data_IF_072660735426
#
_entry.id   IF_072660735426
#
_cell.length_a   1.000
_cell.length_b   1.000
_cell.length_c   1.000
_cell.angle_alpha   90.00
_cell.angle_beta   90.00
_cell.angle_gamma   90.00
#
_symmetry.space_group_name_H-M   'P 1'
#
loop_
_entity.id
_entity.type
_entity.pdbx_description
1 polymer ?
#
# COMPACT_ATOMS: atom_id res chain seq x y z
N UNK A 1 15.48 5.26 -13.66
CA UNK A 1 15.40 6.35 -12.40
C UNK A 1 15.05 7.47 -12.10
N UNK A 2 14.02 7.92 -11.36
CA UNK A 2 13.13 8.64 -10.73
C UNK A 2 14.37 9.57 -10.60
N UNK A 3 14.69 10.96 -10.85
CA UNK A 3 15.49 11.63 -9.59
C UNK A 3 14.87 11.90 -8.38
N UNK A 4 14.90 10.74 -7.34
CA UNK A 4 14.98 11.02 -5.91
C UNK A 4 15.63 12.27 -5.31
N UNK A 5 15.31 13.49 -5.91
CA UNK A 5 16.09 14.58 -4.90
C UNK A 5 15.40 14.62 -3.93
N UNK A 6 15.48 15.48 -2.80
CA UNK A 6 14.99 15.89 -1.16
C UNK A 6 14.53 17.45 -2.47
N UNK A 7 13.22 17.84 -1.78
CA UNK A 7 12.33 19.31 -2.30
C UNK A 7 13.11 20.21 -1.47
N UNK A 8 13.42 21.00 -2.44
CA UNK A 8 14.03 22.38 -2.05
C UNK A 8 13.09 23.38 -0.96
N UNK A 9 13.49 23.53 0.27
CA UNK A 9 12.99 23.61 1.45
C UNK A 9 13.71 25.13 1.80
N UNK A 10 13.36 26.64 1.49
CA UNK A 10 14.25 27.47 1.50
C UNK A 10 14.31 27.81 3.15
N UNK A 11 13.76 27.68 3.86
CA UNK A 11 13.37 28.24 5.34
C UNK A 11 14.32 26.80 6.21
N UNK A 12 15.59 27.20 6.55
CA UNK A 12 16.80 26.60 6.91
C UNK A 12 16.32 25.80 8.55
N UNK A 13 15.90 26.60 8.84
CA UNK A 13 15.25 25.77 10.78
C UNK A 13 14.01 24.97 10.54
N UNK A 14 13.24 24.58 9.53
CA UNK A 14 12.22 23.80 9.15
C UNK A 14 13.33 22.42 8.83
N UNK A 15 13.48 22.82 7.75
CA UNK A 15 14.23 22.03 7.15
C UNK A 15 15.30 21.05 8.17
N UNK A 16 16.02 21.85 8.90
CA UNK A 16 16.70 21.32 10.06
C UNK A 16 15.81 20.32 10.90
N UNK A 17 14.50 21.00 11.20
CA UNK A 17 13.69 20.38 12.44
C UNK A 17 13.07 19.10 11.44
N UNK A 18 12.77 18.94 10.38
CA UNK A 18 12.33 17.85 9.47
C UNK A 18 13.38 16.92 9.83
N UNK A 19 14.51 17.00 10.02
CA UNK A 19 15.71 16.14 10.04
C UNK A 19 15.81 15.30 11.34
N UNK A 20 15.53 15.78 12.50
CA UNK A 20 15.68 15.73 13.78
C UNK A 20 14.54 14.57 14.13
N UNK A 21 15.59 13.92 14.91
CA UNK A 21 15.14 12.56 15.83
C UNK A 21 14.90 13.16 16.66
N UNK A 22 13.88 12.71 17.88
CA UNK A 22 13.48 13.11 19.18
C UNK A 22 14.56 13.32 19.90
N UNK A 23 15.15 11.80 19.91
CA UNK A 23 16.50 11.15 20.25
C UNK A 23 17.62 12.04 20.87
N UNK A 24 17.92 13.15 19.32
CA UNK A 24 18.69 14.18 19.07
C UNK A 24 18.15 15.28 20.23
N UNK A 25 16.99 15.89 19.86
CA UNK A 25 16.01 16.78 20.52
C UNK A 25 16.51 17.03 22.21
N UNK A 26 16.34 15.44 22.71
CA UNK A 26 16.77 15.25 23.94
C UNK A 26 18.00 15.72 24.52
N UNK A 27 19.40 14.66 23.69
CA UNK A 27 20.46 14.90 24.17
C UNK A 27 20.76 16.17 23.66
N UNK A 28 20.23 17.40 22.61
CA UNK A 28 21.16 18.45 21.94
C UNK A 28 20.45 19.48 22.75
N UNK A 29 19.31 19.62 23.61
CA UNK A 29 18.37 20.84 24.70
C UNK A 29 18.27 21.67 23.05
N UNK A 30 17.72 20.90 21.34
CA UNK A 30 17.01 21.72 20.52
C UNK A 30 15.66 21.49 21.15
N UNK A 31 14.86 23.10 20.59
CA UNK A 31 13.43 23.11 20.96
C UNK A 31 12.25 22.22 20.07
N UNK A 32 13.39 21.68 19.51
CA UNK A 32 11.70 20.90 18.34
C UNK A 32 12.48 19.57 17.65
N UNK A 33 11.72 18.41 17.64
CA UNK A 33 11.50 17.01 16.76
C UNK A 33 11.09 17.68 15.82
N UNK A 34 10.60 16.47 15.15
CA UNK A 34 10.16 16.26 13.65
C UNK A 34 8.79 15.48 13.79
N UNK A 35 8.74 15.56 14.85
CA UNK A 35 6.96 14.24 15.08
C UNK A 35 6.05 15.48 14.77
N UNK A 36 6.15 16.59 14.92
CA UNK A 36 4.68 17.57 14.75
C UNK A 36 4.79 17.86 13.16
N UNK A 37 5.94 17.33 12.45
CA UNK A 37 5.93 17.91 10.65
C UNK A 37 5.42 16.35 10.36
N UNK A 38 6.15 15.57 10.40
CA UNK A 38 5.56 13.95 10.36
C UNK A 38 4.22 14.26 10.33
N UNK A 39 3.47 14.55 11.44
CA UNK A 39 2.41 14.42 11.65
C UNK A 39 1.13 15.07 11.33
N UNK A 40 1.71 16.27 10.35
CA UNK A 40 1.40 17.42 9.32
C UNK A 40 1.59 16.81 7.71
N UNK A 41 2.56 16.29 7.65
CA UNK A 41 3.51 15.60 6.25
C UNK A 41 2.59 14.15 6.27
N UNK A 42 2.27 13.54 7.04
CA UNK A 42 0.93 11.78 6.57
C UNK A 42 0.16 12.32 6.05
N UNK A 43 -0.66 13.29 6.92
CA UNK A 43 -1.83 13.92 6.47
C UNK A 43 -2.11 14.59 5.03
N UNK A 44 -1.07 15.62 4.67
CA UNK A 44 -0.62 15.98 3.23
C UNK A 44 -0.56 15.17 2.57
N UNK A 45 0.44 13.85 2.67
CA UNK A 45 0.98 12.91 1.66
C UNK A 45 -0.41 12.15 1.41
N UNK A 46 -1.14 11.95 2.40
CA UNK A 46 -2.04 10.75 2.55
C UNK A 46 -3.19 11.72 1.34
N UNK A 47 -3.81 12.67 1.63
CA UNK A 47 -4.92 13.61 0.94
C UNK A 47 -4.09 13.93 -0.82
N UNK A 48 -3.18 14.20 -0.93
CA UNK A 48 -2.45 14.47 -1.95
C UNK A 48 -2.05 12.83 -3.24
N UNK A 49 -2.15 12.10 -2.45
CA UNK A 49 -1.83 10.67 -2.65
C UNK A 49 -3.11 10.26 -3.41
N UNK A 50 -4.55 10.56 -2.44
CA UNK A 50 -5.78 10.18 -2.92
C UNK A 50 -6.28 10.62 -4.16
N UNK A 51 -5.98 12.38 -4.01
CA UNK A 51 -6.40 12.85 -5.08
C UNK A 51 -5.98 12.80 -6.14
N UNK A 52 -4.62 11.92 -6.36
CA UNK A 52 -4.04 11.64 -7.43
C UNK A 52 -4.39 10.85 -8.30
N UNK A 53 -4.42 9.66 -7.44
CA UNK A 53 -5.14 8.48 -7.83
C UNK A 53 -6.79 8.42 -8.65
N UNK A 54 -7.42 9.24 -7.53
CA UNK A 54 -8.67 9.11 -8.14
C UNK A 54 -8.68 9.98 -9.88
N UNK A 55 -7.89 11.09 -9.56
CA UNK A 55 -7.92 11.59 -11.19
C UNK A 55 -7.07 10.72 -11.99
N UNK A 56 -6.36 10.32 -11.83
CA UNK A 56 -5.40 9.04 -12.76
C UNK A 56 -5.66 7.80 -12.99
N UNK A 57 -6.48 7.28 -12.48
CA UNK A 57 -7.41 6.29 -12.51
C UNK A 57 -8.96 6.03 -12.54
N UNK A 58 -9.51 6.39 -13.27
CA UNK A 58 -10.85 6.85 -13.08
C UNK A 58 -11.75 5.58 -13.48
N UNK A 59 -10.84 4.63 -13.49
CA UNK A 59 -11.71 3.12 -13.92
C UNK A 59 -11.56 1.95 -12.70
N UNK A 60 -10.41 2.81 -11.53
CA UNK A 60 -10.78 1.92 -10.53
C UNK A 60 -11.82 1.99 -9.37
N UNK A 61 -12.07 1.01 -8.62
CA UNK A 61 -13.18 1.50 -7.47
C UNK A 61 -12.56 1.86 -6.70
N UNK A 62 -13.76 2.17 -5.31
CA UNK A 62 -12.78 2.55 -4.49
C UNK A 62 -12.13 1.17 -3.34
N UNK A 63 -12.13 0.25 -3.74
CA UNK A 63 -11.61 -0.71 -2.68
C UNK A 63 -10.00 -0.85 -3.54
N UNK A 64 -9.81 -0.48 -4.82
CA UNK A 64 -9.25 -1.06 -5.34
C UNK A 64 -8.19 0.43 -5.21
N UNK A 65 -8.18 1.64 -5.51
CA UNK A 65 -7.79 2.92 -4.84
C UNK A 65 -7.17 2.71 -3.47
N UNK A 66 -7.84 2.20 -2.57
CA UNK A 66 -7.63 2.56 -1.09
C UNK A 66 -6.60 1.43 -0.58
N UNK A 67 -6.84 0.48 -1.51
CA UNK A 67 -5.37 -0.65 -1.50
C UNK A 67 -4.48 -0.09 -2.37
N UNK A 68 -4.62 0.59 -3.20
CA UNK A 68 -3.34 1.26 -4.32
C UNK A 68 -2.56 2.32 -3.68
N UNK A 69 -3.66 3.23 -2.54
CA UNK A 69 -3.42 4.09 -1.73
C UNK A 69 -2.30 3.54 -0.41
N UNK A 70 -3.02 2.58 0.06
CA UNK A 70 -2.15 2.12 1.48
C UNK A 70 -0.97 0.90 1.01
N UNK A 71 -0.72 0.80 -0.20
CA UNK A 71 0.35 0.54 -0.68
C UNK A 71 1.85 1.36 -0.89
N UNK A 72 1.18 2.57 -1.02
CA UNK A 72 2.09 3.84 -1.97
C UNK A 72 2.61 4.44 -0.20
N UNK A 73 1.63 4.77 0.32
CA UNK A 73 1.97 5.33 1.64
C UNK A 73 2.52 4.48 3.07
N UNK A 74 2.47 2.95 2.73
CA UNK A 74 2.98 2.04 3.50
C UNK A 74 4.70 2.69 4.09
N UNK A 75 4.90 2.47 5.53
CA UNK A 75 5.84 2.68 6.18
C UNK A 75 7.52 1.77 5.23
N UNK A 76 6.82 0.21 4.61
CA UNK A 76 8.35 0.01 4.29
C UNK A 76 8.29 0.92 2.92
N UNK A 77 7.31 1.66 1.97
CA UNK A 77 7.61 2.07 0.66
C UNK A 77 8.05 3.48 1.06
N UNK A 78 7.77 3.72 2.16
CA UNK A 78 8.45 5.17 2.72
C UNK A 78 9.75 5.22 3.25
N UNK A 79 10.11 4.13 3.89
CA UNK A 79 11.44 4.41 3.96
C UNK A 79 12.48 3.80 2.69
N UNK A 80 11.97 3.13 2.00
CA UNK A 80 12.79 2.76 0.51
C UNK A 80 12.85 3.59 -0.35
N UNK A 81 12.12 4.27 -0.43
CA UNK A 81 11.90 6.48 -1.16
C UNK A 81 13.01 7.44 -0.22
N UNK A 82 13.43 6.97 1.18
CA UNK A 82 13.77 8.08 1.96
C UNK A 82 15.40 7.53 2.03
N UNK A 83 15.05 6.14 1.48
CA UNK A 83 17.13 5.25 1.47
C UNK A 83 17.51 5.64 0.19
N UNK A 84 16.83 5.87 -0.93
CA UNK A 84 17.34 6.30 -1.83
C UNK A 84 17.55 7.39 -2.26
N UNK A 85 16.92 8.26 -1.41
CA UNK A 85 17.18 9.67 -1.45
C UNK A 85 18.31 9.93 -0.34
N UNK A 86 18.64 8.94 -0.01
CA UNK A 86 19.80 9.23 0.64
C UNK A 86 19.81 10.06 2.68
N UNK A 87 18.66 10.04 2.45
CA UNK A 87 17.54 10.89 3.70
C UNK A 87 18.24 10.27 5.07
N UNK A 88 18.80 8.79 5.39
CA UNK A 88 19.44 8.58 6.63
C UNK A 88 20.78 8.87 6.97
N UNK A 89 21.22 9.61 6.08
CA UNK A 89 22.75 10.24 6.00
C UNK A 89 22.75 11.70 6.50
N UNK A 90 21.39 12.52 6.41
CA UNK A 90 21.03 14.10 6.84
C UNK A 90 20.71 13.86 8.42
N UNK A 91 19.61 13.03 9.02
CA UNK A 91 19.32 12.13 9.63
C UNK A 91 20.03 12.96 10.87
N UNK A 92 19.75 13.99 11.97
CA UNK A 92 20.07 13.80 13.46
C UNK A 92 19.57 13.32 14.00
N UNK A 93 20.50 12.08 15.14
CA UNK A 93 20.30 11.28 15.91
C UNK A 93 20.83 11.25 16.79
N UNK A 94 20.63 11.02 17.96
CA UNK A 94 21.66 11.02 19.47
C UNK A 94 22.25 10.16 19.57
N UNK A 95 23.39 10.55 20.61
CA UNK A 95 24.53 9.35 20.27
C UNK A 95 23.75 7.93 20.96
N UNK A 96 22.84 7.59 21.48
CA UNK A 96 22.44 6.74 22.35
C UNK A 96 21.25 6.09 20.90
N UNK A 97 20.80 6.68 20.01
CA UNK A 97 20.29 5.69 19.26
C UNK A 97 21.12 5.78 17.97
N UNK A 98 22.11 6.26 17.52
CA UNK A 98 22.97 5.73 16.25
C UNK A 98 23.40 4.36 16.84
N UNK A 99 23.83 4.13 18.13
CA UNK A 99 24.82 2.93 18.68
C UNK A 99 23.34 1.59 18.42
N UNK A 100 22.34 1.98 18.20
CA UNK A 100 21.47 0.99 17.82
C UNK A 100 21.02 0.45 16.07
N UNK A 101 21.65 1.53 15.52
CA UNK A 101 21.41 1.74 14.07
C UNK A 101 19.94 2.39 13.37
N UNK A 102 19.64 2.99 14.55
CA UNK A 102 18.02 3.47 14.58
C UNK A 102 17.92 4.67 13.39
N UNK A 103 18.86 4.90 12.72
CA UNK A 103 19.11 6.09 11.90
C UNK A 103 18.47 5.32 10.40
N UNK A 104 18.51 4.33 10.10
CA UNK A 104 18.28 3.17 9.13
C UNK A 104 17.22 2.35 9.38
N UNK A 105 16.70 2.41 10.26
CA UNK A 105 15.24 1.80 10.73
C UNK A 105 14.21 2.45 9.55
N UNK A 106 13.27 1.05 8.66
CA UNK A 106 12.27 2.23 8.05
C UNK A 106 11.06 2.84 8.95
N UNK A 107 11.06 2.66 10.29
CA UNK A 107 9.97 3.62 10.92
C UNK A 107 11.07 5.43 11.30
N UNK A 108 12.04 5.40 11.39
CA UNK A 108 12.68 6.33 11.04
C UNK A 108 12.94 7.40 10.14
N UNK A 109 13.17 6.07 9.05
CA UNK A 109 13.40 6.73 7.47
C UNK A 109 11.83 7.24 7.17
N UNK A 110 10.62 6.59 7.02
CA UNK A 110 9.26 6.98 7.05
C UNK A 110 9.17 8.16 7.65
N UNK A 111 8.90 7.92 8.73
CA UNK A 111 8.59 9.59 9.71
C UNK A 111 9.39 10.55 9.17
N UNK A 112 10.82 10.74 9.12
CA UNK A 112 11.68 11.38 8.34
C UNK A 112 10.69 12.47 7.17
N UNK A 113 10.68 11.53 6.10
CA UNK A 113 9.91 11.50 4.86
C UNK A 113 8.81 12.48 5.01
N UNK A 114 8.27 12.33 5.88
CA UNK A 114 7.04 12.54 6.18
C UNK A 114 7.35 14.00 6.95
N UNK A 115 8.10 14.48 7.67
CA UNK A 115 8.49 15.49 8.13
C UNK A 115 8.64 16.10 7.05
N UNK A 116 9.47 15.77 5.91
CA UNK A 116 10.15 16.64 4.89
C UNK A 116 9.34 17.13 4.13
N UNK A 117 7.92 16.06 3.96
CA UNK A 117 6.95 16.60 3.45
C UNK A 117 6.17 17.91 4.12
N UNK A 118 5.99 17.87 5.37
CA UNK A 118 5.37 18.68 6.39
C UNK A 118 5.93 19.93 6.15
N UNK A 119 6.91 20.01 6.52
CA UNK A 119 8.24 21.21 6.00
C UNK A 119 7.75 21.80 4.90
N UNK A 120 8.34 20.93 3.40
CA UNK A 120 7.78 21.40 2.76
C UNK A 120 6.72 22.01 2.08
N UNK A 121 5.60 21.57 2.30
CA UNK A 121 4.23 21.94 2.27
C UNK A 121 4.44 23.64 3.50
N UNK A 122 4.92 23.63 4.36
CA UNK A 122 4.62 24.49 5.32
C UNK A 122 5.31 25.80 4.59
N UNK A 123 6.81 25.76 3.89
CA UNK A 123 7.33 26.54 3.27
C UNK A 123 7.26 26.67 1.69
N UNK A 124 6.34 25.83 0.91
CA UNK A 124 6.29 26.15 -0.27
C UNK A 124 5.09 25.94 -0.91
N UNK A 125 4.48 25.51 -0.29
CA UNK A 125 2.58 25.27 -0.26
C UNK A 125 1.68 24.18 -1.45
N UNK A 126 0.71 23.67 -1.39
CA UNK A 126 0.26 22.54 -1.75
C UNK A 126 0.59 21.94 -2.97
N UNK A 127 0.72 22.79 -3.91
CA UNK A 127 0.95 22.89 -5.23
C UNK A 127 2.31 22.33 -5.37
N UNK A 128 3.06 23.28 -4.68
CA UNK A 128 4.33 22.62 -5.11
C UNK A 128 4.95 21.11 -4.49
N UNK A 129 4.30 20.44 -3.49
CA UNK A 129 3.89 19.37 -2.82
C UNK A 129 3.29 18.20 -4.13
N UNK A 130 2.14 18.94 -4.38
CA UNK A 130 1.32 17.82 -5.40
C UNK A 130 2.65 17.57 -6.42
N UNK A 131 3.03 18.29 -7.04
CA UNK A 131 4.11 18.11 -8.40
C UNK A 131 5.25 17.00 -7.92
N UNK A 132 5.49 17.99 -6.31
CA UNK A 132 7.12 16.61 -5.91
C UNK A 132 6.45 15.36 -5.66
N UNK A 133 4.92 15.02 -5.04
CA UNK A 133 4.19 13.80 -4.83
C UNK A 133 3.91 13.00 -6.03
N UNK A 134 3.52 13.60 -7.10
CA UNK A 134 3.28 13.17 -8.26
C UNK A 134 4.32 12.48 -9.08
N UNK A 135 5.55 13.00 -9.11
CA UNK A 135 6.59 13.00 -9.52
C UNK A 135 7.23 11.31 -9.37
N UNK A 136 7.46 11.01 -7.50
CA UNK A 136 7.52 10.27 -6.89
C UNK A 136 6.62 8.79 -6.83
N UNK A 137 5.54 9.33 -6.74
CA UNK A 137 4.61 8.13 -6.41
C UNK A 137 3.75 7.62 -7.42
N UNK A 138 3.59 8.20 -8.93
CA UNK A 138 2.83 7.64 -9.41
C UNK A 138 3.52 7.03 -10.15
N UNK A 139 4.58 6.72 -10.88
CA UNK A 139 5.68 5.94 -11.71
C UNK A 139 5.31 4.87 -11.14
N UNK A 140 5.55 4.74 -9.49
CA UNK A 140 5.26 3.76 -8.66
C UNK A 140 3.66 2.76 -8.62
N UNK A 141 2.83 3.93 -8.39
CA UNK A 141 1.54 3.15 -9.04
C UNK A 141 1.24 2.42 -9.96
N UNK A 142 1.90 3.26 -11.20
CA UNK A 142 1.94 2.54 -12.85
C UNK A 142 2.65 1.23 -12.19
N UNK A 143 3.65 1.25 -12.16
CA UNK A 143 4.76 -0.12 -11.87
C UNK A 143 3.72 -1.34 -10.79
N UNK A 144 2.91 -0.52 -9.78
CA UNK A 144 2.38 -1.98 -8.84
C UNK A 144 1.02 -2.34 -9.69
N UNK A 145 0.80 -1.37 -10.73
CA UNK A 145 -0.67 -1.90 -11.62
C UNK A 145 -0.54 -2.68 -13.11
N UNK A 146 1.10 -2.60 -13.28
CA UNK A 146 1.63 -3.18 -14.30
C UNK A 146 1.67 -4.41 -13.93
N UNK A 147 2.79 -4.33 -12.39
CA UNK A 147 3.33 -5.83 -12.23
C UNK A 147 2.10 -7.02 -11.91
N UNK A 148 0.72 -6.15 -11.26
CA UNK A 148 -0.27 -7.03 -10.81
C UNK A 148 -1.18 -7.32 -12.12
N UNK A 149 -1.04 -6.89 -13.45
CA UNK A 149 -1.54 -7.03 -14.70
C UNK A 149 -0.76 -8.29 -15.39
N UNK A 150 0.76 -8.38 -14.79
CA UNK A 150 1.45 -9.33 -15.15
C UNK A 150 1.08 -11.23 -14.18
N UNK A 151 0.50 -10.97 -13.33
CA UNK A 151 -0.28 -11.96 -12.10
C UNK A 151 -1.45 -11.80 -12.73
N UNK A 152 -2.39 -13.03 -13.01
CA UNK A 152 -3.78 -13.44 -12.58
C UNK A 152 -4.47 -13.43 -11.20
N UNK A 153 -4.04 -12.39 -11.23
CA UNK A 153 -4.31 -11.95 -9.36
C UNK A 153 -5.48 -10.78 -9.16
N UNK A 154 -5.74 -9.79 -10.02
CA UNK A 154 -7.05 -8.99 -10.07
C UNK A 154 -8.36 -10.16 -9.92
N UNK A 155 -8.44 -11.44 -10.67
CA UNK A 155 -9.41 -11.80 -10.18
C UNK A 155 -9.36 -12.91 -9.10
N UNK A 156 -8.63 -13.48 -8.41
CA UNK A 156 -8.10 -14.27 -7.29
C UNK A 156 -8.85 -13.66 -6.26
N UNK A 157 -8.35 -12.39 -5.88
CA UNK A 157 -9.15 -11.51 -4.43
C UNK A 157 -10.64 -11.19 -4.65
N UNK A 158 -11.22 -11.76 -5.50
CA UNK A 158 -12.62 -10.52 -6.46
C UNK A 158 -13.60 -11.83 -6.63
N UNK A 159 -12.67 -12.76 -6.99
CA UNK A 159 -13.66 -14.02 -7.89
C UNK A 159 -15.11 -14.40 -7.18
N UNK A 160 -14.81 -14.36 -5.96
CA UNK A 160 -16.21 -14.70 -5.06
C UNK A 160 -17.67 -13.38 -5.09
N UNK A 161 -16.69 -12.01 -5.47
CA UNK A 161 -17.55 -11.12 -5.99
C UNK A 161 -18.14 -11.07 -7.14
N UNK A 162 -17.06 -10.91 -7.73
CA UNK A 162 -17.67 -10.96 -9.44
C UNK A 162 -18.12 -12.30 -9.37
N UNK A 163 -18.42 -13.36 -9.78
CA UNK A 163 -19.42 -14.58 -9.50
C UNK A 163 -20.63 -14.55 -8.70
N UNK A 164 -20.31 -13.43 -7.60
CA UNK A 164 -21.73 -13.05 -6.77
C UNK A 164 -22.71 -12.55 -7.67
N UNK A 165 -22.01 -11.46 -7.93
CA UNK A 165 -22.92 -10.17 -8.94
C UNK A 165 -23.16 -10.88 -10.26
N UNK A 166 -22.55 -11.55 -11.35
CA UNK A 166 -23.17 -12.42 -12.20
C UNK A 166 -23.82 -13.19 -11.80
N UNK A 167 -24.33 -14.09 -10.81
CA UNK A 167 -24.77 -14.92 -10.12
C UNK A 167 -25.96 -14.83 -9.94
N UNK A 168 -25.75 -13.18 -9.08
CA UNK A 168 -27.78 -12.25 -8.83
C UNK A 168 -27.90 -11.88 -10.00
N UNK A 169 -27.33 -11.33 -11.22
CA UNK A 169 -27.57 -10.97 -12.54
C UNK A 169 -28.22 -11.95 -13.01
N UNK A 170 -27.73 -12.62 -13.58
CA UNK A 170 -27.83 -13.70 -14.22
C UNK A 170 -28.44 -15.12 -13.78
N UNK A 171 -28.62 -15.43 -12.39
CA UNK A 171 -29.29 -16.45 -11.69
C UNK A 171 -30.22 -15.97 -10.94
N UNK A 172 -30.24 -14.70 -10.00
CA UNK A 172 -31.15 -14.29 -9.32
C UNK A 172 -30.67 -14.91 -8.01
N UNK A 173 -29.60 -15.50 -7.41
CA UNK A 173 -29.41 -16.32 -6.62
C UNK A 173 -27.71 -16.33 -6.23
N UNK A 174 -26.74 -16.09 -5.15
CA UNK A 174 -25.83 -16.23 -4.50
C UNK A 174 -25.59 -17.62 -4.92
N UNK A 175 -23.89 -17.54 -5.07
CA UNK A 175 -23.50 -18.40 -4.84
C UNK A 175 -22.72 -19.24 -3.62
N UNK A 176 -23.18 -20.55 -3.64
CA UNK A 176 -22.74 -21.62 -2.68
C UNK A 176 -21.94 -22.45 -2.50
N UNK A 177 -20.77 -21.94 -1.70
CA UNK A 177 -19.34 -23.09 -1.62
C UNK A 177 -19.52 -24.30 -0.47
N UNK A 178 -19.70 -25.75 -1.39
CA UNK A 178 -19.73 -26.65 -0.59
C UNK A 178 -18.24 -27.39 -0.22
N UNK A 179 -17.55 -27.98 1.17
CA UNK A 179 -16.55 -28.76 1.13
C UNK A 179 -16.62 -30.04 0.48
N UNK A 180 -16.27 -30.66 -0.42
CA UNK A 180 -16.26 -31.50 -0.98
C UNK A 180 -15.01 -32.67 -0.45
N UNK A 181 -14.17 -32.34 -0.09
CA UNK A 181 -13.08 -33.19 0.47
C UNK A 181 -12.06 -32.22 1.55
N UNK A 182 -11.08 -32.88 2.52
CA UNK A 182 -10.27 -32.47 3.34
C UNK A 182 -9.35 -33.42 3.84
N UNK A 183 -8.69 -33.67 2.76
CA UNK A 183 -7.13 -34.37 3.31
C UNK A 183 -5.72 -33.79 3.49
N UNK A 184 -5.34 -34.63 4.37
CA UNK A 184 -3.73 -34.57 4.65
C UNK A 184 -3.94 -34.36 6.72
N UNK A 185 -2.36 -33.90 6.65
CA UNK A 185 -2.26 -33.95 8.38
C UNK A 185 -2.36 -32.86 8.49
N UNK A 186 -2.96 -32.34 9.70
CA UNK A 186 -3.22 -31.17 10.37
C UNK A 186 -2.31 -30.27 9.92
N UNK A 187 -0.92 -30.06 9.85
CA UNK A 187 0.14 -28.99 9.17
C UNK A 187 0.01 -29.21 7.83
N UNK A 188 -0.20 -29.59 6.99
CA UNK A 188 -0.35 -29.81 5.95
C UNK A 188 -1.64 -30.21 5.42
N UNK A 189 -2.88 -29.64 5.75
CA UNK A 189 -3.98 -30.34 4.93
C UNK A 189 -5.03 -29.07 3.47
N UNK A 190 -5.09 -30.61 2.74
CA UNK A 190 -5.63 -29.61 1.18
C UNK A 190 -7.18 -29.94 1.68
N UNK A 191 -8.06 -28.62 1.32
CA UNK A 191 -9.42 -28.33 1.51
C UNK A 191 -9.72 -28.29 -0.36
N UNK A 192 -10.55 -29.52 -0.81
CA UNK A 192 -11.52 -29.02 -2.18
C UNK A 192 -12.60 -28.63 -2.21
N UNK A 193 -13.15 -27.72 -2.60
CA UNK A 193 -14.47 -26.71 -2.39
C UNK A 193 -15.06 -26.75 -3.50
N UNK A 194 -15.91 -27.01 -4.22
CA UNK A 194 -16.62 -26.93 -5.05
C UNK A 194 -18.23 -25.25 -4.92
N UNK A 195 -18.27 -24.73 -5.85
CA UNK A 195 -19.32 -23.39 -6.43
C UNK A 195 -20.60 -23.78 -6.60
N UNK A 196 -21.63 -24.01 -5.88
CA UNK A 196 -22.91 -23.96 -6.78
C UNK A 196 -23.84 -22.98 -6.82
N UNK A 197 -24.22 -22.44 -8.38
CA UNK A 197 -25.37 -21.86 -8.37
C UNK A 197 -26.43 -22.53 -8.93
N UNK A 198 -27.62 -22.05 -8.29
CA UNK A 198 -29.09 -23.10 -8.07
C UNK A 198 -28.33 -24.68 -7.66
N UNK A 199 -28.66 -25.45 -8.13
CA UNK A 199 -29.20 -26.76 -8.84
C UNK A 199 -27.12 -27.26 -9.57
N UNK A 200 -26.49 -25.83 -10.25
CA UNK A 200 -25.32 -26.08 -10.92
C UNK A 200 -24.26 -26.39 -10.24
N UNK A 201 -23.55 -26.97 -10.42
CA UNK A 201 -21.44 -27.08 -9.98
C UNK A 201 -21.01 -26.51 -10.91
N UNK A 202 -20.25 -24.61 -11.02
CA UNK A 202 -19.93 -23.89 -11.81
C UNK A 202 -18.20 -24.17 -11.57
N UNK A 203 -17.97 -24.71 -10.33
CA UNK A 203 -16.35 -24.62 -10.00
C UNK A 203 -15.63 -25.43 -8.95
N UNK A 204 -14.81 -25.91 -9.13
CA UNK A 204 -13.95 -26.60 -8.19
C UNK A 204 -13.05 -25.99 -7.68
N UNK A 205 -11.78 -25.75 -6.46
CA UNK A 205 -10.94 -25.19 -6.24
C UNK A 205 -10.32 -26.02 -4.69
N UNK A 206 -8.97 -26.27 -4.93
CA UNK A 206 -8.39 -27.14 -3.93
C UNK A 206 -7.11 -25.43 -3.63
N UNK A 207 -7.01 -25.54 -2.04
CA UNK A 207 -6.45 -24.91 -1.16
C UNK A 207 -5.49 -25.42 -0.47
N UNK A 208 -4.28 -25.04 0.56
CA UNK A 208 -4.24 -25.57 2.03
C UNK A 208 -5.20 -24.53 2.83
N UNK A 209 -5.70 -23.80 2.32
CA UNK A 209 -7.06 -22.91 3.39
C UNK A 209 -8.70 -23.18 2.79
N UNK A 210 -9.36 -22.95 3.81
CA UNK A 210 -10.42 -23.25 3.27
C UNK A 210 -11.09 -21.95 2.36
N UNK A 211 -10.54 -20.66 2.71
CA UNK A 211 -11.07 -19.44 1.88
C UNK A 211 -10.08 -19.73 0.32
N UNK A 212 -8.79 -20.28 0.48
CA UNK A 212 -7.91 -20.35 -0.85
C UNK A 212 -8.54 -20.93 -1.40
N UNK A 213 -9.25 -22.17 -0.96
CA UNK A 213 -10.04 -23.46 -2.12
C UNK A 213 -11.62 -22.44 -2.79
N UNK A 214 -11.97 -21.76 -1.81
CA UNK A 214 -12.84 -20.74 -2.25
C UNK A 214 -12.97 -20.19 -3.11
N UNK A 215 -11.73 -19.18 -3.22
CA UNK A 215 -11.29 -18.47 -4.00
C UNK A 215 -11.41 -19.19 -5.31
N UNK A 216 -10.60 -20.15 -5.93
CA UNK A 216 -10.20 -21.20 -6.58
C UNK A 216 -11.46 -21.95 -7.37
N UNK A 217 -12.32 -22.07 -6.57
CA UNK A 217 -13.52 -22.39 -6.90
C UNK A 217 -14.15 -21.74 -7.68
N UNK A 218 -14.09 -20.63 -7.10
CA UNK A 218 -14.85 -19.21 -7.26
C UNK A 218 -14.61 -18.83 -9.18
N UNK A 219 -12.58 -18.84 -9.13
CA UNK A 219 -12.13 -18.03 -10.41
C UNK A 219 -12.16 -19.58 -11.43
N UNK A 220 -12.61 -20.61 -10.83
CA UNK A 220 -12.69 -21.50 -12.26
C UNK A 220 -14.01 -21.90 -12.65
N UNK A 221 -15.07 -21.27 -12.05
CA UNK A 221 -16.89 -20.76 -12.17
C UNK A 221 -16.30 -19.91 -13.00
N UNK A 222 -15.62 -18.47 -12.83
CA UNK A 222 -15.71 -17.57 -13.66
C UNK A 222 -15.06 -17.33 -15.10
N UNK A 223 -14.20 -18.76 -15.03
CA UNK A 223 -13.22 -19.16 -16.88
C UNK A 223 -14.77 -20.14 -16.77
N UNK A 224 -15.33 -21.00 -16.69
CA UNK A 224 -16.16 -21.61 -17.29
C UNK A 224 -17.46 -21.00 -17.61
N UNK A 225 -17.68 -19.75 -16.96
CA UNK A 225 -18.39 -18.40 -17.81
C UNK A 225 -17.97 -18.09 -18.73
N UNK A 226 -16.88 -18.02 -19.20
CA UNK A 226 -16.30 -17.05 -20.50
C UNK A 226 -16.10 -16.03 -19.57
N UNK A 227 -16.10 -15.24 -18.53
CA UNK A 227 -16.24 -14.28 -18.09
C UNK A 227 -14.87 -13.32 -17.39
N UNK A 228 -13.96 -13.92 -17.73
CA UNK A 228 -12.45 -14.23 -17.36
C UNK A 228 -11.45 -15.46 -18.34
#
# INVERSE_FOLDING_TARGET
>A
MLPQKLPVINNHELFQQALTHRSYAHESLCKADNERLEFLGDAVLGFLIAESLYQRYPELDEADLTKLRAMLVDQTQLANIAQEMGLGKLIRIGKGAEKNAVRNSSAVLSDTLEAVIGAYFLDQGISAVKEYIECLFIPLADEILSSKASEPKTYLNDAKNLLQQWAIVNMGENPIYKLLNEVGPPHAKTFTIEVQIKSGVYGVGEGSRKQEAEKKAALAALKKLSII
#
